data_IF_951587606340
#
_entry.id   IF_951587606340
#
_cell.length_a   1.000
_cell.length_b   1.000
_cell.length_c   1.000
_cell.angle_alpha   90.00
_cell.angle_beta   90.00
_cell.angle_gamma   90.00
#
_symmetry.space_group_name_H-M   'P 1'
#
loop_
_entity.id
_entity.type
_entity.pdbx_description
1 polymer ?
#
# COMPACT_ATOMS: atom_id res chain seq x y z
N UNK A 1 -0.99 24.65 36.82
CA UNK A 1 -1.08 25.67 35.69
C UNK A 1 -0.56 25.71 33.94
N UNK A 2 0.56 25.36 34.80
CA UNK A 2 1.70 25.44 33.41
C UNK A 2 1.36 24.23 32.62
N UNK A 3 0.54 23.20 32.34
CA UNK A 3 0.24 22.28 31.77
C UNK A 3 -1.02 22.88 31.37
N UNK A 4 -1.47 23.22 31.44
CA UNK A 4 -2.93 23.54 30.94
C UNK A 4 -3.24 24.98 29.60
N UNK A 5 -2.39 25.75 30.03
CA UNK A 5 -1.57 26.39 29.16
C UNK A 5 -0.82 26.05 28.01
N UNK A 6 -0.18 25.59 27.93
CA UNK A 6 0.87 24.41 27.06
C UNK A 6 -0.03 23.59 26.02
N UNK A 7 -1.32 23.01 26.80
CA UNK A 7 -2.11 21.69 26.26
C UNK A 7 -3.30 22.98 25.34
N UNK A 8 -3.41 24.07 25.81
CA UNK A 8 -4.51 24.97 24.73
C UNK A 8 -3.86 26.01 24.03
N UNK A 9 -2.52 25.96 23.76
CA UNK A 9 -1.40 26.49 23.01
C UNK A 9 -1.61 25.68 22.01
N UNK A 10 -1.25 24.24 22.16
CA UNK A 10 -0.65 23.27 21.41
C UNK A 10 -1.88 22.76 20.49
N UNK A 11 -3.52 22.84 21.23
CA UNK A 11 -4.69 22.83 20.79
C UNK A 11 -5.65 24.31 19.74
N UNK A 12 -4.98 25.49 19.92
CA UNK A 12 -4.92 26.72 19.41
C UNK A 12 -3.75 26.45 18.28
N UNK A 13 -3.13 26.42 18.17
CA UNK A 13 -1.92 25.92 16.99
C UNK A 13 -2.14 24.85 16.18
N UNK A 14 -2.59 23.28 16.70
CA UNK A 14 -3.25 22.50 15.96
C UNK A 14 -4.74 22.70 15.19
N UNK A 15 -5.70 23.38 15.91
CA UNK A 15 -6.83 24.15 15.13
C UNK A 15 -7.03 25.24 13.71
N UNK A 16 -5.95 25.72 13.89
CA UNK A 16 -6.19 26.92 13.03
C UNK A 16 -5.08 26.10 11.66
N UNK A 17 -4.15 25.42 11.99
CA UNK A 17 -3.57 24.55 10.84
C UNK A 17 -3.96 23.53 10.08
N UNK A 18 -4.91 22.57 10.69
CA UNK A 18 -5.66 21.82 9.95
C UNK A 18 -6.23 21.79 9.02
N UNK A 19 -7.54 23.11 9.12
CA UNK A 19 -8.26 23.98 8.30
C UNK A 19 -7.72 24.23 6.86
N UNK A 20 -6.50 24.55 6.89
CA UNK A 20 -6.10 24.83 5.48
C UNK A 20 -5.28 24.01 4.60
N UNK A 21 -4.45 22.99 5.65
CA UNK A 21 -4.27 21.91 4.71
C UNK A 21 -4.86 21.20 4.26
N UNK A 22 -6.41 20.57 5.12
CA UNK A 22 -6.96 20.18 4.37
C UNK A 22 -8.07 21.10 3.32
N UNK A 23 -7.78 21.98 2.73
CA UNK A 23 -8.38 23.15 1.84
C UNK A 23 -7.65 22.94 0.87
N UNK A 24 -6.26 22.04 0.63
CA UNK A 24 -6.03 21.97 -0.60
C UNK A 24 -6.30 20.34 -1.65
N UNK A 25 -7.64 20.25 -2.19
CA UNK A 25 -8.02 19.16 -2.63
C UNK A 25 -7.42 18.52 -3.36
N UNK A 26 -5.69 18.87 -3.58
CA UNK A 26 -4.92 18.08 -4.34
C UNK A 26 -4.57 16.83 -2.99
N UNK A 27 -4.10 17.52 -1.88
CA UNK A 27 -3.91 16.95 -0.72
C UNK A 27 -4.97 15.82 -0.56
N UNK A 28 -6.21 16.23 -0.39
CA UNK A 28 -7.43 15.84 0.20
C UNK A 28 -7.08 14.30 -0.51
N UNK A 29 -7.48 14.43 -2.41
CA UNK A 29 -7.75 13.22 -3.21
C UNK A 29 -6.30 12.40 -2.92
N UNK A 30 -5.42 13.08 -2.70
CA UNK A 30 -3.61 12.14 -2.04
C UNK A 30 -3.87 11.79 -1.10
N UNK A 31 -4.53 11.86 0.12
CA UNK A 31 -4.63 10.90 1.30
C UNK A 31 -5.82 10.15 0.58
N UNK A 32 -6.95 10.04 0.16
CA UNK A 32 -8.16 9.08 -0.43
C UNK A 32 -7.66 7.78 -1.51
N UNK A 33 -6.70 8.54 -2.31
CA UNK A 33 -5.59 7.66 -2.63
C UNK A 33 -5.17 6.71 -2.00
N UNK A 34 -4.10 7.10 -1.22
CA UNK A 34 -3.15 6.75 -0.33
C UNK A 34 -3.84 5.39 0.41
N UNK A 35 -5.26 6.10 0.89
CA UNK A 35 -5.77 4.83 1.79
C UNK A 35 -6.34 3.83 0.87
N UNK A 36 -6.52 4.06 -0.16
CA UNK A 36 -7.35 2.78 -1.52
C UNK A 36 -6.27 1.86 -1.55
N UNK A 37 -5.30 2.71 -1.64
CA UNK A 37 -3.27 1.67 -2.66
C UNK A 37 -3.03 0.91 -1.23
N UNK A 38 -3.07 1.30 0.27
CA UNK A 38 -2.55 0.71 1.12
C UNK A 38 -3.53 -0.73 1.60
N UNK A 39 -4.93 -0.26 1.33
CA UNK A 39 -5.93 -1.76 1.45
C UNK A 39 -5.72 -2.62 0.47
N UNK A 40 -5.43 -1.87 -0.33
CA UNK A 40 -5.45 -3.23 -1.63
C UNK A 40 -4.24 -3.79 -1.96
N UNK A 41 -3.24 -3.64 -1.28
CA UNK A 41 -1.57 -3.84 -0.74
C UNK A 41 -1.83 -4.59 -0.07
N UNK A 42 -2.26 -4.84 1.40
CA UNK A 42 -2.83 -5.27 2.74
C UNK A 42 -3.47 -6.54 2.23
N UNK A 43 -4.77 -6.44 1.25
CA UNK A 43 -5.56 -7.74 0.65
C UNK A 43 -4.49 -8.73 -0.05
N UNK A 44 -4.13 -7.91 -0.93
CA UNK A 44 -2.95 -8.87 -1.67
C UNK A 44 -1.92 -9.62 -1.07
N UNK A 45 -1.28 -9.26 -0.30
CA UNK A 45 -0.77 -9.83 0.93
C UNK A 45 -1.38 -11.04 1.91
N UNK A 46 -2.48 -10.95 2.06
CA UNK A 46 -3.38 -11.61 2.92
C UNK A 46 -3.66 -12.99 2.21
N UNK A 47 -4.33 -12.96 1.04
CA UNK A 47 -4.66 -13.56 0.12
C UNK A 47 -3.48 -14.69 -0.47
N UNK A 48 -2.65 -14.27 -0.78
CA UNK A 48 -1.15 -14.65 -1.28
C UNK A 48 -0.82 -16.21 -0.31
N UNK A 49 -0.53 -16.06 0.76
CA UNK A 49 -0.16 -17.57 1.21
C UNK A 49 -1.25 -18.52 1.19
N UNK A 50 -2.65 -17.75 0.81
CA UNK A 50 -3.92 -19.25 0.85
C UNK A 50 -4.25 -19.53 -0.85
N UNK A 51 -4.00 -18.78 -1.84
CA UNK A 51 -3.33 -18.84 -2.45
C UNK A 51 -1.79 -20.18 -3.16
N UNK A 52 -1.04 -19.93 -2.90
CA UNK A 52 -0.25 -21.13 -2.64
C UNK A 52 -0.61 -22.14 -1.82
N UNK A 53 -1.01 -21.99 -1.46
CA UNK A 53 -2.02 -23.68 -0.40
C UNK A 53 -3.12 -24.00 -1.37
N UNK A 54 -3.51 -23.69 -2.00
CA UNK A 54 -4.85 -24.00 -2.95
C UNK A 54 -4.48 -24.68 -4.29
N UNK A 55 -2.70 -23.81 -4.37
CA UNK A 55 -1.97 -24.88 -5.34
C UNK A 55 -1.59 -25.99 -5.29
N UNK A 56 -1.45 -26.60 -3.76
CA UNK A 56 -0.32 -27.80 -3.07
C UNK A 56 1.09 -27.23 -3.40
N UNK A 57 1.17 -26.09 -3.10
CA UNK A 57 2.80 -25.65 -3.81
C UNK A 57 3.62 -25.33 -1.95
N UNK A 58 2.76 -26.11 -1.13
CA UNK A 58 3.23 -26.42 0.29
C UNK A 58 4.57 -26.32 0.17
N UNK A 59 4.97 -27.41 -0.18
CA UNK A 59 6.25 -28.31 -0.13
C UNK A 59 7.36 -27.04 -0.75
N UNK A 60 7.28 -26.60 -1.43
CA UNK A 60 8.33 -25.61 -2.49
C UNK A 60 8.46 -24.30 -1.30
N UNK A 61 7.28 -23.51 -0.67
CA UNK A 61 6.79 -22.51 0.20
C UNK A 61 7.22 -22.37 1.77
N UNK A 62 7.14 -23.76 2.01
CA UNK A 62 7.72 -23.64 3.87
C UNK A 62 9.03 -23.92 4.11
N UNK A 63 10.20 -23.65 2.72
CA UNK A 63 11.28 -23.62 2.75
C UNK A 63 11.53 -22.07 2.84
N UNK A 64 11.19 -21.40 1.78
CA UNK A 64 11.30 -20.03 1.78
C UNK A 64 9.65 -19.58 1.40
N UNK A 65 9.21 -18.50 2.31
CA UNK A 65 7.73 -18.11 1.36
C UNK A 65 8.01 -16.39 0.76
N UNK A 66 6.85 -16.80 -0.36
CA UNK A 66 6.70 -15.82 -1.30
C UNK A 66 6.76 -14.38 -0.83
N UNK A 67 6.21 -14.05 0.18
CA UNK A 67 5.72 -12.77 1.31
C UNK A 67 7.64 -12.16 1.98
N UNK A 68 8.10 -12.94 2.43
CA UNK A 68 9.76 -12.73 1.91
C UNK A 68 10.87 -12.30 0.92
N UNK A 69 9.94 -13.22 -0.15
CA UNK A 69 10.96 -12.72 -1.06
C UNK A 69 10.09 -11.23 -1.35
N UNK A 70 8.82 -10.96 -1.18
CA UNK A 70 8.67 -9.26 -1.85
C UNK A 70 9.21 -8.79 -0.87
N UNK A 71 9.27 -9.15 0.67
CA UNK A 71 9.31 -7.87 1.22
C UNK A 71 10.96 -7.59 1.24
N UNK A 72 12.05 -8.56 0.72
CA UNK A 72 13.61 -8.33 0.61
C UNK A 72 13.49 -7.48 -0.82
N UNK A 73 12.64 -8.07 -1.92
CA UNK A 73 12.95 -7.41 -3.04
C UNK A 73 11.97 -5.70 -2.99
N UNK A 74 11.02 -5.39 -1.85
CA UNK A 74 10.75 -4.35 -1.28
C UNK A 74 11.60 -3.30 -0.75
N UNK A 75 12.58 -3.53 -0.22
CA UNK A 75 14.10 -2.93 0.30
C UNK A 75 14.58 -2.59 -0.66
N UNK A 76 14.82 -3.30 -1.52
CA UNK A 76 15.45 -2.92 -3.20
C UNK A 76 15.52 -2.11 -3.87
N UNK A 77 13.80 -2.20 -3.94
CA UNK A 77 13.00 -1.40 -5.02
C UNK A 77 12.71 0.08 -4.22
N UNK A 78 12.62 0.48 -3.01
CA UNK A 78 13.10 1.35 -2.15
C UNK A 78 14.35 2.30 -2.67
N UNK A 79 15.29 1.43 -2.52
CA UNK A 79 16.55 1.89 -2.54
C UNK A 79 16.54 2.72 -4.24
N UNK A 80 16.55 1.67 -4.95
CA UNK A 80 16.60 1.64 -6.41
C UNK A 80 15.55 2.74 -7.07
N UNK A 81 14.71 2.78 -6.71
CA UNK A 81 13.39 3.59 -6.96
C UNK A 81 13.48 5.30 -6.75
N UNK A 82 14.34 5.31 -5.56
CA UNK A 82 14.73 6.48 -4.48
C UNK A 82 16.01 6.92 -5.48
N UNK A 83 16.81 6.15 -5.80
CA UNK A 83 18.43 7.01 -6.22
C UNK A 83 17.43 6.94 -7.85
N UNK A 84 16.36 6.57 -8.46
CA UNK A 84 16.00 6.86 -9.82
C UNK A 84 14.90 8.37 -9.68
N UNK A 85 14.87 8.28 -8.72
CA UNK A 85 13.62 9.97 -8.16
C UNK A 85 14.48 10.88 -7.97
N UNK A 86 16.27 10.99 -7.63
CA UNK A 86 16.67 11.47 -7.32
C UNK A 86 17.98 12.09 -8.78
N UNK A 87 17.69 11.67 -9.78
CA UNK A 87 18.47 11.86 -10.86
C UNK A 87 17.64 12.92 -11.41
N UNK A 88 18.25 14.05 -11.94
CA UNK A 88 18.37 15.31 -12.41
C UNK A 88 17.41 15.09 -13.70
N UNK A 89 17.32 14.49 -14.77
CA UNK A 89 16.48 14.16 -15.42
C UNK A 89 15.13 13.70 -15.61
N UNK A 90 14.89 13.02 -14.33
CA UNK A 90 13.44 12.50 -14.19
C UNK A 90 13.02 13.20 -12.98
N UNK A 91 11.22 13.24 -13.35
CA UNK A 91 10.61 14.19 -11.85
C UNK A 91 10.05 12.50 -11.13
N UNK A 92 10.28 13.29 -9.90
CA UNK A 92 9.96 12.39 -8.74
C UNK A 92 8.42 11.52 -9.36
N UNK A 93 7.62 12.54 -9.25
CA UNK A 93 6.08 12.18 -9.71
C UNK A 93 6.08 11.12 -10.92
N UNK A 94 6.86 11.43 -11.78
CA UNK A 94 6.61 10.47 -12.90
C UNK A 94 7.26 8.96 -12.55
N UNK A 95 8.19 8.82 -11.50
CA UNK A 95 8.43 7.70 -11.08
C UNK A 95 7.30 6.91 -10.53
N UNK A 96 6.86 7.99 -9.27
CA UNK A 96 5.99 7.48 -8.36
C UNK A 96 4.53 6.97 -9.13
N UNK A 97 3.71 7.70 -10.49
CA UNK A 97 2.72 7.69 -10.91
C UNK A 97 3.22 6.19 -12.14
N UNK A 98 4.29 6.39 -12.42
CA UNK A 98 4.75 4.77 -13.23
C UNK A 98 4.51 3.43 -12.30
N UNK A 99 6.13 3.66 -11.22
CA UNK A 99 5.71 2.70 -10.34
C UNK A 99 4.38 1.99 -9.22
N UNK A 100 3.75 3.25 -9.29
CA UNK A 100 2.26 2.75 -8.65
C UNK A 100 1.24 2.50 -10.07
N UNK A 101 1.15 2.92 -11.27
CA UNK A 101 0.60 1.96 -12.25
C UNK A 101 0.85 0.62 -12.41
N UNK A 102 2.33 0.49 -12.80
CA UNK A 102 2.89 -1.29 -12.64
C UNK A 102 2.46 -1.98 -11.44
N UNK A 103 2.27 -1.38 -10.40
CA UNK A 103 1.96 -2.11 -8.95
C UNK A 103 0.50 -2.47 -9.54
N UNK A 104 -0.69 -1.56 -9.77
CA UNK A 104 -1.70 -1.87 -10.24
C UNK A 104 -1.91 -2.70 -10.92
N UNK A 105 -0.97 -2.82 -12.50
CA UNK A 105 -1.42 -3.61 -13.40
C UNK A 105 -0.89 -5.14 -12.79
N UNK A 106 0.13 -5.28 -12.28
CA UNK A 106 0.94 -6.66 -11.35
C UNK A 106 -0.52 -7.22 -10.76
N UNK A 107 -1.39 -6.41 -9.57
CA UNK A 107 -2.30 -6.84 -9.10
C UNK A 107 -3.06 -7.47 -10.32
N UNK A 108 -3.54 -6.96 -11.06
CA UNK A 108 -4.37 -7.68 -12.11
C UNK A 108 -4.28 -8.67 -12.72
N UNK A 109 -2.68 -9.01 -13.39
CA UNK A 109 -2.17 -9.77 -13.57
C UNK A 109 -2.14 -11.18 -12.66
N UNK A 110 -2.02 -10.81 -11.09
CA UNK A 110 -1.82 -11.71 -10.41
C UNK A 110 -2.83 -13.36 -10.37
N UNK A 111 -4.37 -12.68 -10.47
CA UNK A 111 -5.59 -13.70 -10.24
C UNK A 111 -5.32 -14.87 -11.56
N UNK A 112 -4.63 -14.31 -13.02
CA UNK A 112 -4.81 -15.12 -14.24
C UNK A 112 -3.28 -16.23 -13.87
N UNK A 113 -2.74 -16.02 -12.86
CA UNK A 113 -1.05 -17.02 -12.56
C UNK A 113 -1.63 -18.21 -11.98
N UNK A 114 -1.70 -19.21 -12.97
CA UNK A 114 -1.61 -20.28 -11.72
C UNK A 114 -0.56 -21.04 -11.90
N UNK A 115 1.18 -20.84 -12.45
CA UNK A 115 2.12 -21.60 -12.12
C UNK A 115 3.20 -20.67 -11.22
N UNK A 116 3.68 -21.55 -10.58
CA UNK A 116 4.78 -21.08 -9.52
C UNK A 116 5.66 -20.38 -9.77
N UNK A 117 6.69 -20.65 -11.12
CA UNK A 117 7.35 -19.78 -11.54
C UNK A 117 6.86 -18.30 -11.88
N UNK A 118 5.50 -18.08 -12.40
CA UNK A 118 5.31 -17.03 -12.28
C UNK A 118 4.48 -16.21 -11.15
N UNK A 119 4.41 -17.05 -10.10
CA UNK A 119 3.87 -16.62 -9.04
C UNK A 119 5.39 -15.99 -8.62
N UNK A 120 6.13 -16.31 -8.75
CA UNK A 120 7.93 -15.91 -8.01
C UNK A 120 8.01 -14.84 -8.57
N UNK A 121 7.60 -14.58 -10.09
CA UNK A 121 8.47 -13.41 -10.81
C UNK A 121 7.19 -12.57 -10.46
N UNK A 122 5.98 -12.40 -10.44
CA UNK A 122 4.91 -11.96 -10.21
C UNK A 122 5.14 -10.62 -8.74
N UNK A 123 6.06 -11.47 -7.47
CA UNK A 123 5.71 -11.70 -6.42
C UNK A 123 6.81 -10.39 -6.15
N UNK A 124 7.86 -10.68 -6.95
CA UNK A 124 8.95 -9.73 -7.03
C UNK A 124 9.60 -8.76 -7.77
N UNK A 125 8.06 -8.59 -8.86
CA UNK A 125 7.89 -7.65 -9.53
C UNK A 125 7.10 -6.38 -9.11
N UNK A 126 6.19 -7.25 -7.81
CA UNK A 126 5.50 -6.44 -6.82
C UNK A 126 6.02 -5.90 -5.90
N UNK A 127 7.24 -6.19 -5.18
CA UNK A 127 8.33 -6.09 -4.33
C UNK A 127 8.77 -4.90 -4.60
N UNK A 128 9.22 -5.04 -6.16
CA UNK A 128 10.25 -3.95 -6.71
C UNK A 128 8.82 -2.55 -6.78
N UNK A 129 8.18 -3.23 -7.50
CA UNK A 129 7.18 -1.56 -7.85
C UNK A 129 6.64 -1.36 -6.64
N UNK A 130 6.34 -1.70 -5.33
CA UNK A 130 5.95 -1.18 -4.15
C UNK A 130 6.63 -0.10 -3.48
N UNK A 131 8.35 -0.06 -4.25
CA UNK A 131 9.47 0.70 -3.38
C UNK A 131 9.02 2.16 -3.50
N UNK A 132 7.96 2.39 -4.57
CA UNK A 132 7.77 3.91 -4.51
C UNK A 132 7.30 4.23 -3.42
N UNK A 133 6.82 3.64 -2.21
CA UNK A 133 6.57 4.15 -0.65
C UNK A 133 7.59 5.11 -0.57
N UNK A 134 8.89 4.85 -0.54
CA UNK A 134 9.54 5.21 -0.07
C UNK A 134 10.03 7.38 -0.79
N UNK A 135 9.24 7.10 -2.22
CA UNK A 135 8.93 8.48 -2.86
C UNK A 135 7.55 9.35 -2.18
N UNK A 136 6.69 8.95 -1.54
CA UNK A 136 5.80 9.15 -1.17
C UNK A 136 5.54 10.55 0.09
N UNK A 137 7.00 10.21 0.78
CA UNK A 137 6.98 11.92 1.61
C UNK A 137 7.49 13.31 0.87
N UNK A 138 8.63 12.68 -0.33
CA UNK A 138 8.96 13.51 -1.24
C UNK A 138 7.60 14.26 -2.14
N UNK A 139 7.19 13.31 -2.62
CA UNK A 139 5.51 13.56 -3.43
C UNK A 139 5.01 14.97 -2.24
N UNK A 140 4.72 14.15 -1.00
CA UNK A 140 3.92 15.09 -0.19
C UNK A 140 4.46 16.33 0.28
N UNK A 141 5.72 16.53 -0.01
CA UNK A 141 6.51 18.08 0.19
C UNK A 141 5.78 18.97 -0.95
N UNK A 142 5.58 18.22 -1.63
CA UNK A 142 5.91 19.37 -3.29
C UNK A 142 3.99 19.62 -3.28
N UNK A 143 3.27 19.01 -2.32
CA UNK A 143 1.93 19.05 -1.83
C UNK A 143 1.52 20.43 -1.33
N UNK A 144 2.33 20.59 -0.10
CA UNK A 144 2.16 21.22 1.21
C UNK A 144 3.09 22.01 1.65
N UNK A 145 4.27 21.37 0.72
CA UNK A 145 5.48 22.70 1.19
C UNK A 145 6.20 21.43 2.82
N UNK A 146 7.58 21.53 2.61
CA UNK A 146 8.63 21.05 3.94
C UNK A 146 7.81 21.83 5.24
N UNK A 147 7.35 22.90 5.60
CA UNK A 147 6.93 23.48 6.44
C UNK A 147 6.20 22.64 7.09
N UNK A 148 4.93 22.30 6.19
CA UNK A 148 3.88 20.91 7.05
C UNK A 148 4.12 19.43 6.44
N UNK A 149 5.07 19.06 5.93
CA UNK A 149 5.57 17.64 5.54
C UNK A 149 5.06 16.78 6.33
N UNK A 150 5.51 16.93 7.60
CA UNK A 150 5.55 15.85 8.68
C UNK A 150 4.19 15.58 9.33
N UNK A 151 3.01 17.29 9.47
CA UNK A 151 1.99 16.73 9.91
C UNK A 151 1.40 16.13 9.09
N UNK A 152 1.02 16.35 7.50
CA UNK A 152 0.86 16.07 6.08
C UNK A 152 0.87 14.64 6.41
N UNK A 153 2.22 14.75 6.12
CA UNK A 153 2.65 12.86 6.16
C UNK A 153 2.27 12.26 7.72
N UNK A 154 2.14 12.55 8.58
CA UNK A 154 1.45 11.80 9.72
C UNK A 154 -0.29 11.33 9.39
N UNK A 155 -0.59 12.32 8.77
CA UNK A 155 -2.06 12.31 8.06
C UNK A 155 -2.08 11.25 7.29
N UNK A 156 -1.74 10.82 6.71
CA UNK A 156 -1.67 10.11 5.48
C UNK A 156 -1.07 8.81 6.24
N UNK A 157 0.10 8.95 6.98
CA UNK A 157 0.27 7.35 7.29
C UNK A 157 -0.84 6.55 8.64
N UNK A 158 -0.94 7.48 9.56
CA UNK A 158 -2.55 7.34 10.26
C UNK A 158 -3.63 6.89 9.21
N UNK A 159 -3.93 7.48 8.34
CA UNK A 159 -4.69 6.80 7.27
C UNK A 159 -4.10 5.41 6.54
N UNK A 160 -3.46 5.26 6.24
CA UNK A 160 -2.66 3.95 5.75
C UNK A 160 -2.85 2.57 7.50
N UNK A 161 -2.79 3.48 8.06
CA UNK A 161 -3.27 2.42 9.31
C UNK A 161 -4.54 1.63 9.79
N UNK A 162 -5.61 2.97 9.40
CA UNK A 162 -6.84 2.37 9.58
C UNK A 162 -6.82 1.22 8.50
N UNK A 163 -6.40 1.53 6.81
CA UNK A 163 -6.48 0.75 5.83
C UNK A 163 -5.62 -0.41 6.36
N UNK A 164 -4.69 -0.90 7.16
CA UNK A 164 -4.26 -2.14 7.99
C UNK A 164 -5.20 -2.69 8.54
N UNK A 165 -5.90 -1.97 9.86
CA UNK A 165 -6.89 -2.46 9.79
C UNK A 165 -7.98 -2.89 9.82
N UNK A 166 -8.56 -2.59 8.43
CA UNK A 166 -9.96 -2.49 7.59
C UNK A 166 -9.21 -3.73 6.96
N UNK A 167 -7.96 -3.95 6.32
CA UNK A 167 -7.65 -4.70 5.44
C UNK A 167 -8.06 -6.42 5.65
N UNK A 168 -7.63 -7.19 6.97
CA UNK A 168 -8.14 -8.29 7.07
C UNK A 168 -9.82 -8.71 7.23
N UNK A 169 -10.46 -7.76 7.92
CA UNK A 169 -11.51 -8.01 7.66
C UNK A 169 -12.71 -7.58 6.10
N UNK A 170 -11.89 -7.00 5.54
CA UNK A 170 -12.50 -6.91 4.25
C UNK A 170 -12.25 -8.01 3.40
N UNK A 171 -10.53 -8.32 3.58
CA UNK A 171 -9.87 -9.93 2.76
C UNK A 171 -11.12 -11.11 3.08
N UNK A 172 -11.13 -11.47 4.81
CA UNK A 172 -11.93 -12.07 5.08
C UNK A 172 -13.26 -12.31 4.53
N UNK A 173 -14.27 -11.29 4.45
CA UNK A 173 -15.37 -10.87 3.71
C UNK A 173 -15.31 -11.62 2.26
N UNK A 174 -14.19 -11.47 1.63
CA UNK A 174 -14.84 -11.48 0.85
C UNK A 174 -13.87 -12.68 -0.29
N UNK A 175 -13.33 -13.11 0.95
CA UNK A 175 -13.19 -14.50 0.49
C UNK A 175 -14.03 -15.56 0.86
N UNK A 176 -14.59 -15.45 1.66
CA UNK A 176 -16.09 -15.83 2.25
C UNK A 176 -17.50 -16.05 0.88
N UNK A 177 -17.18 -14.56 0.77
CA UNK A 177 -18.37 -14.82 -0.48
C UNK A 177 -17.90 -15.12 -1.71
N UNK A 178 -16.59 -15.57 -2.38
CA UNK A 178 -15.87 -15.93 -3.32
C UNK A 178 -16.06 -17.71 -3.41
N UNK A 179 -16.36 -18.11 -1.77
CA UNK A 179 -15.90 -19.50 -1.68
C UNK A 179 -17.74 -19.62 -1.67
N UNK A 180 -18.87 -18.72 -1.14
CA UNK A 180 -19.94 -19.29 -1.41
C UNK A 180 -20.23 -18.86 -3.02
N UNK A 181 -20.09 -18.15 -3.64
CA UNK A 181 -20.20 -18.21 -5.12
C UNK A 181 -19.44 -19.35 -5.71
N UNK A 182 -18.11 -19.80 -5.19
CA UNK A 182 -17.32 -21.01 -5.99
C UNK A 182 -18.55 -22.26 -5.55
N UNK A 183 -18.98 -22.54 -4.34
CA UNK A 183 -19.82 -23.25 -3.95
C UNK A 183 -20.94 -23.39 -4.59
N UNK A 184 -22.12 -22.43 -4.80
CA UNK A 184 -23.06 -22.31 -5.78
C UNK A 184 -22.88 -22.73 -7.23
N UNK A 185 -21.50 -22.27 -7.71
CA UNK A 185 -21.35 -22.80 -9.27
C UNK A 185 -20.58 -24.02 -9.66
N UNK A 186 -20.60 -24.75 -7.95
CA UNK A 186 -20.15 -26.44 -8.59
C UNK A 186 -20.92 -27.28 -7.74
N UNK A 187 -22.23 -26.50 -7.38
CA UNK A 187 -23.39 -27.28 -6.66
C UNK A 187 -23.29 -28.52 -5.30
N UNK A 188 -22.41 -27.78 -4.95
CA UNK A 188 -21.78 -28.91 -3.62
C UNK A 188 -22.53 -27.92 -2.51
N UNK A 189 -24.52 -28.38 -2.54
CA UNK A 189 -25.56 -28.79 -1.71
C UNK A 189 -26.03 -29.79 -1.84
N UNK A 190 -25.66 -30.72 -1.53
CA UNK A 190 -26.11 -31.37 -1.31
C UNK A 190 -25.77 -32.00 0.71
#
# INVERSE_FOLDING_TARGET
MWAITVSWLIMRVKKGFEYCLFTNRMFVAFVFWALFAYSSFVISFIHLPEIVNLYNLLEQTDVFPLTSIIAIVHIFGKVILGVIADLPCISVWNVFLLASFVLVLIFLILPLMHMYTGLVVICTLTGFSSGYFSLMPIVTEDLVDIEHLANAYGIIICANGISALLGPPFAGKLSEVLRVHSAYRYGVLC
#
